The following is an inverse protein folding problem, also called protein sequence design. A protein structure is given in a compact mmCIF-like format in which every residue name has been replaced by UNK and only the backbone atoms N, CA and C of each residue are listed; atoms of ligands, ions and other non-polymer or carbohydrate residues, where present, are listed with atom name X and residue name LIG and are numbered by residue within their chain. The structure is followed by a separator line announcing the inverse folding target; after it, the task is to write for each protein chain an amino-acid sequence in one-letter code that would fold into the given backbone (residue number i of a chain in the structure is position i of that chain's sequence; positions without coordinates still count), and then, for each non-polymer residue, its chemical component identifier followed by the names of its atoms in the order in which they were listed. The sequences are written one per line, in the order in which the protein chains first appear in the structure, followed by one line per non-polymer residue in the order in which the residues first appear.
data_IF_426628519198
#
_entry.id   IF_426628519198
#
_cell.length_a   1.000
_cell.length_b   1.000
_cell.length_c   1.000
_cell.angle_alpha   90.00
_cell.angle_beta   90.00
_cell.angle_gamma   90.00
#
_symmetry.space_group_name_H-M   'P 1'
#
loop_
_entity.id
_entity.type
_entity.pdbx_description
1 polymer ?
#
# COMPACT_ATOMS: atom_id res chain seq x y z
N UNK A 1 -13.74 -38.09 34.06
CA UNK A 1 -13.70 -36.97 33.45
C UNK A 1 -12.79 -36.20 32.71
N UNK A 2 -12.37 -36.55 31.59
CA UNK A 2 -11.99 -35.55 30.98
C UNK A 2 -12.02 -34.52 30.34
N UNK A 3 -11.35 -33.31 30.41
CA UNK A 3 -11.21 -32.10 30.26
C UNK A 3 -10.30 -32.33 29.04
N UNK A 4 -11.25 -32.14 27.82
CA UNK A 4 -10.20 -31.74 26.68
C UNK A 4 -10.01 -30.37 26.00
N UNK A 5 -9.27 -29.45 26.47
CA UNK A 5 -8.54 -28.17 26.19
C UNK A 5 -8.90 -28.20 24.79
N UNK A 6 -9.51 -27.85 23.98
CA UNK A 6 -9.71 -27.09 22.67
C UNK A 6 -8.58 -26.14 22.56
N UNK A 7 -7.36 -26.26 22.04
CA UNK A 7 -6.84 -24.69 21.65
C UNK A 7 -7.01 -24.52 20.13
N UNK A 8 -7.36 -23.41 20.37
CA UNK A 8 -8.19 -23.18 19.04
C UNK A 8 -6.63 -22.61 18.73
N UNK A 9 -6.31 -22.73 17.52
CA UNK A 9 -4.92 -22.45 16.99
C UNK A 9 -5.61 -21.24 16.55
N UNK A 10 -4.82 -19.81 16.81
CA UNK A 10 -5.52 -18.83 16.59
C UNK A 10 -4.00 -18.80 15.35
N UNK A 11 -4.07 -18.85 14.01
CA UNK A 11 -3.41 -18.66 12.89
C UNK A 11 -3.03 -16.79 12.55
N UNK A 12 -2.30 -16.89 13.26
CA UNK A 12 -1.79 -14.86 12.70
C UNK A 12 -2.44 -14.31 11.25
N UNK A 13 -2.55 -15.72 10.69
CA UNK A 13 -2.84 -15.29 9.27
C UNK A 13 -4.56 -15.46 9.24
N UNK A 14 -5.17 -14.51 9.28
CA UNK A 14 -6.99 -14.70 9.20
C UNK A 14 -7.05 -15.55 7.98
N UNK A 15 -8.35 -16.22 7.50
CA UNK A 15 -8.59 -16.36 6.61
C UNK A 15 -9.29 -15.34 5.94
N UNK A 16 -9.06 -15.05 4.75
CA UNK A 16 -9.29 -14.02 4.02
C UNK A 16 -10.50 -13.22 4.51
N UNK A 17 -10.79 -12.52 5.42
CA UNK A 17 -12.21 -11.56 5.34
C UNK A 17 -12.18 -11.51 4.04
N UNK A 18 -13.96 -10.93 4.10
CA UNK A 18 -14.68 -10.34 3.04
C UNK A 18 -14.12 -8.97 2.56
N UNK A 19 -13.43 -8.65 3.63
CA UNK A 19 -12.62 -7.11 3.62
C UNK A 19 -11.70 -6.87 2.65
N UNK A 20 -10.87 -8.16 2.41
CA UNK A 20 -9.70 -8.33 1.97
C UNK A 20 -10.28 -8.20 0.62
N UNK A 21 -11.09 -8.79 -0.10
CA UNK A 21 -11.25 -8.80 -1.92
C UNK A 21 -11.56 -7.58 -2.41
N UNK A 22 -11.13 -7.66 -3.43
CA UNK A 22 -11.47 -7.01 -4.36
C UNK A 22 -12.81 -5.56 -3.98
N UNK A 23 -13.03 -4.51 -4.08
CA UNK A 23 -14.27 -3.80 -4.30
C UNK A 23 -14.55 -3.10 -5.16
N UNK A 24 -15.90 -2.67 -5.91
CA UNK A 24 -16.18 -1.43 -7.18
C UNK A 24 -17.69 -1.10 -6.94
N UNK A 25 -16.94 0.46 -6.40
CA UNK A 25 -18.15 1.30 -6.16
C UNK A 25 -18.35 2.14 -7.66
N UNK A 26 -19.54 2.16 -7.77
CA UNK A 26 -19.75 2.70 -9.61
C UNK A 26 -20.93 3.55 -9.04
N UNK A 27 -20.60 4.98 -9.20
CA UNK A 27 -21.02 6.38 -8.74
C UNK A 27 -21.16 7.05 -9.96
N UNK A 28 -20.28 8.24 -10.17
CA UNK A 28 -20.17 9.39 -11.21
C UNK A 28 -19.01 8.48 -12.41
N UNK A 29 -19.17 9.56 -13.72
CA UNK A 29 -17.88 9.60 -14.78
C UNK A 29 -16.76 9.98 -14.59
N UNK A 30 -16.54 10.41 -13.02
CA UNK A 30 -15.10 10.07 -12.61
C UNK A 30 -14.50 8.77 -12.05
N UNK A 31 -13.30 8.42 -11.71
CA UNK A 31 -12.56 7.09 -11.53
C UNK A 31 -11.78 7.41 -10.45
N UNK A 32 -11.78 6.69 -9.64
CA UNK A 32 -10.38 6.40 -8.80
C UNK A 32 -9.99 5.02 -8.50
N UNK A 33 -8.80 4.41 -9.11
CA UNK A 33 -8.35 3.66 -8.89
C UNK A 33 -7.39 3.32 -7.71
N UNK A 34 -7.45 2.60 -6.42
CA UNK A 34 -6.80 2.50 -5.49
C UNK A 34 -6.11 1.57 -5.14
N UNK A 35 -4.81 1.38 -5.13
CA UNK A 35 -4.22 0.21 -4.53
C UNK A 35 -3.20 0.52 -3.52
N UNK A 36 -3.50 -0.45 -2.88
CA UNK A 36 -2.81 -1.19 -1.72
C UNK A 36 -1.46 -1.18 -1.54
N UNK A 37 -1.05 -1.39 -0.79
CA UNK A 37 0.53 -1.59 -0.14
C UNK A 37 1.21 -3.13 -0.41
N UNK A 38 2.19 -3.26 -0.15
CA UNK A 38 2.96 -4.42 -0.04
C UNK A 38 2.51 -5.35 1.09
N UNK A 39 2.55 -6.59 1.13
CA UNK A 39 1.91 -7.61 2.00
C UNK A 39 -0.22 -7.11 2.53
N UNK A 40 -0.16 -5.72 1.97
CA UNK A 40 -1.75 -5.27 2.44
C UNK A 40 -2.73 -6.16 1.58
N UNK A 41 -3.74 -5.36 1.50
CA UNK A 41 -4.96 -6.05 0.69
C UNK A 41 -5.77 -4.60 0.41
N UNK A 42 -6.95 -4.81 -0.33
CA UNK A 42 -7.71 -3.81 -0.74
C UNK A 42 -8.61 -2.52 0.48
N UNK A 43 -8.30 -3.91 1.64
CA UNK A 43 -8.85 -3.47 3.11
C UNK A 43 -8.01 -1.92 3.43
N UNK A 44 -6.77 -2.39 3.16
CA UNK A 44 -5.96 -0.73 3.69
C UNK A 44 -6.72 0.55 3.31
N UNK A 45 -7.47 0.71 1.67
CA UNK A 45 -8.42 1.88 1.33
C UNK A 45 -9.57 2.31 1.39
N UNK A 46 -10.23 1.00 1.98
CA UNK A 46 -11.25 0.64 1.64
C UNK A 46 -12.20 1.69 2.58
N UNK A 47 -11.76 2.69 3.63
CA UNK A 47 -12.55 3.13 4.49
C UNK A 47 -12.43 4.73 3.25
N UNK A 48 -11.40 4.96 3.02
CA UNK A 48 -10.99 6.11 1.97
C UNK A 48 -11.71 5.96 0.85
N UNK A 49 -11.79 4.70 0.17
CA UNK A 49 -12.57 4.25 -1.19
C UNK A 49 -14.23 4.92 -0.91
N UNK A 50 -14.77 3.99 0.45
CA UNK A 50 -16.11 4.33 0.57
C UNK A 50 -16.04 6.22 0.80
N UNK A 51 -15.83 6.84 1.28
CA UNK A 51 -15.31 8.20 1.74
C UNK A 51 -15.31 8.74 0.11
N UNK A 52 -14.88 8.52 -0.84
CA UNK A 52 -14.69 9.06 -2.07
C UNK A 52 -15.88 8.52 -2.66
N UNK A 53 -16.26 7.54 -2.75
CA UNK A 53 -17.97 6.96 -3.67
C UNK A 53 -18.84 7.70 -3.02
N UNK A 54 -19.14 7.73 -1.73
CA UNK A 54 -19.94 8.93 -1.19
C UNK A 54 -20.05 10.44 -1.55
N UNK A 55 -18.70 11.00 -2.12
CA UNK A 55 -18.47 12.20 -2.49
C UNK A 55 -18.86 12.06 -4.18
N UNK A 56 -19.55 10.84 -4.80
CA UNK A 56 -20.05 10.27 -6.21
C UNK A 56 -18.67 10.15 -6.99
N UNK A 57 -17.09 9.85 -6.57
CA UNK A 57 -16.52 9.38 -7.38
C UNK A 57 -16.68 7.79 -7.32
N UNK A 58 -16.85 7.09 -8.81
CA UNK A 58 -16.69 5.68 -8.86
C UNK A 58 -15.24 5.26 -8.78
N UNK A 59 -15.08 3.67 -7.73
CA UNK A 59 -14.19 3.55 -7.10
C UNK A 59 -13.58 2.27 -7.66
N UNK A 60 -12.57 1.95 -7.77
CA UNK A 60 -12.19 0.65 -8.01
C UNK A 60 -10.78 0.18 -7.08
N UNK A 61 -10.69 -0.37 -6.09
CA UNK A 61 -9.70 -1.43 -5.64
C UNK A 61 -9.40 -3.03 -5.94
N UNK A 62 -8.17 -3.46 -6.28
CA UNK A 62 -7.68 -4.47 -7.33
C UNK A 62 -6.93 -5.10 -6.16
N UNK A 63 -7.09 -6.14 -6.01
CA UNK A 63 -6.55 -7.40 -5.01
C UNK A 63 -4.65 -7.36 -5.64
N UNK A 64 -3.74 -7.13 -5.14
CA UNK A 64 -2.76 -7.28 -6.56
C UNK A 64 -2.40 -8.44 -6.04
N UNK A 65 -2.00 -9.43 -7.74
CA UNK A 65 -1.18 -10.65 -7.70
C UNK A 65 -0.49 -10.75 -6.76
N UNK A 66 -0.56 -12.53 -5.90
CA UNK A 66 0.34 -12.55 -4.96
C UNK A 66 -0.18 -12.38 -3.76
N UNK A 67 -1.06 -11.06 -3.38
CA UNK A 67 -1.47 -10.60 -1.97
C UNK A 67 -2.70 -11.23 -1.86
N UNK A 68 -3.16 -11.69 -0.79
CA UNK A 68 -3.78 -12.63 -0.15
C UNK A 68 -3.98 -13.41 1.01
N UNK A 69 -4.50 -14.29 1.50
CA UNK A 69 -4.83 -15.26 2.12
C UNK A 69 -3.01 -15.94 3.25
N UNK A 70 -2.07 -15.92 2.14
CA UNK A 70 -0.79 -16.44 2.44
C UNK A 70 0.44 -15.92 1.91
N UNK A 71 1.56 -15.38 3.13
CA UNK A 71 2.89 -14.69 2.36
C UNK A 71 3.61 -15.81 1.36
N UNK A 72 2.88 -17.06 1.12
CA UNK A 72 3.57 -18.00 -0.25
C UNK A 72 2.98 -17.81 -1.13
N UNK A 73 1.65 -17.02 -1.29
CA UNK A 73 1.31 -16.69 -2.54
C UNK A 73 1.97 -15.64 -3.51
N UNK A 74 3.33 -14.99 -2.61
CA UNK A 74 3.90 -13.86 -3.38
C UNK A 74 5.48 -14.63 -3.88
N UNK A 75 5.52 -16.32 -3.46
CA UNK A 75 6.33 -16.86 -4.17
C UNK A 75 6.64 -16.94 -5.57
N UNK A 76 7.53 -16.57 -6.49
CA UNK A 76 7.43 -16.65 -7.92
C UNK A 76 6.54 -14.86 -8.74
N UNK A 77 5.89 -14.46 -7.89
CA UNK A 77 5.10 -13.27 -7.99
C UNK A 77 6.24 -11.72 -8.29
N UNK A 78 6.48 -11.70 -9.77
CA UNK A 78 7.03 -10.10 -10.52
C UNK A 78 6.28 -9.23 -10.01
N UNK A 79 6.96 -8.07 -10.14
CA UNK A 79 6.60 -6.29 -10.04
C UNK A 79 5.23 -6.14 -10.98
N UNK A 80 5.81 -6.98 -12.52
CA UNK A 80 4.97 -6.88 -13.40
C UNK A 80 3.79 -7.46 -13.66
N UNK A 81 3.70 -8.54 -12.49
CA UNK A 81 2.36 -9.65 -12.21
C UNK A 81 1.57 -8.59 -11.27
N UNK A 82 2.03 -7.46 -9.93
CA UNK A 82 1.67 -6.26 -9.66
C UNK A 82 0.99 -5.38 -10.15
N UNK A 83 1.82 -5.05 -11.72
CA UNK A 83 1.28 -3.80 -12.40
C UNK A 83 0.78 -4.64 -13.46
N UNK A 84 -0.14 -5.57 -13.78
CA UNK A 84 -0.79 -6.74 -14.54
C UNK A 84 -2.00 -6.20 -13.63
N UNK A 85 -2.23 -6.55 -12.61
CA UNK A 85 -3.28 -6.34 -12.09
C UNK A 85 -3.91 -4.96 -11.68
N UNK A 86 -2.85 -3.80 -11.09
CA UNK A 86 -3.46 -2.39 -11.32
C UNK A 86 -4.25 -2.28 -12.90
N UNK A 87 -3.12 -2.61 -13.72
CA UNK A 87 -3.78 -2.18 -15.44
C UNK A 87 -5.24 -2.67 -15.55
N UNK A 88 -5.29 -4.14 -14.96
CA UNK A 88 -6.90 -4.69 -15.10
C UNK A 88 -7.37 -3.77 -14.24
N UNK A 89 -7.62 -3.17 -13.02
CA UNK A 89 -8.24 -2.24 -12.30
C UNK A 89 -8.79 -1.04 -13.43
N UNK A 90 -8.00 -0.50 -13.70
CA UNK A 90 -7.42 0.97 -14.37
C UNK A 90 -8.41 0.82 -15.59
N UNK A 91 -8.66 -0.47 -16.74
CA UNK A 91 -9.01 -0.92 -17.48
C UNK A 91 -10.46 -1.23 -17.52
N UNK A 92 -10.99 -1.74 -16.18
CA UNK A 92 -12.40 -1.61 -15.57
C UNK A 92 -12.84 -0.39 -15.60
N UNK A 93 -12.26 0.84 -14.92
CA UNK A 93 -12.40 1.74 -14.13
C UNK A 93 -12.86 2.34 -15.88
N UNK A 94 -12.20 2.19 -16.71
CA UNK A 94 -11.99 3.14 -18.61
C UNK A 94 -13.21 2.40 -18.86
N UNK A 95 -14.09 1.61 -18.46
CA UNK A 95 -15.58 1.25 -19.50
C UNK A 95 -16.41 2.24 -18.88
N UNK A 96 -16.20 2.72 -17.83
CA UNK A 96 -17.65 3.03 -17.14
C UNK A 96 -16.78 4.92 -16.65
N UNK A 97 -15.88 5.55 -16.41
CA UNK A 97 -15.44 6.33 -16.71
C UNK A 97 -14.66 7.34 -17.71
N UNK A 98 -15.02 8.59 -17.81
CA UNK A 98 -14.27 9.51 -18.65
C UNK A 98 -12.78 9.54 -18.49
N UNK A 99 -12.52 9.98 -17.23
CA UNK A 99 -11.54 10.59 -16.24
C UNK A 99 -11.03 9.31 -15.64
N UNK A 100 -9.92 9.32 -14.93
CA UNK A 100 -9.44 8.52 -13.96
C UNK A 100 -8.29 9.09 -12.89
N UNK A 101 -8.39 8.68 -12.14
CA UNK A 101 -7.25 9.37 -11.13
C UNK A 101 -6.75 8.04 -10.38
N UNK A 102 -5.33 7.79 -10.64
CA UNK A 102 -4.74 6.70 -9.25
C UNK A 102 -4.18 7.75 -7.79
N UNK A 103 -5.05 6.71 -7.19
CA UNK A 103 -4.39 7.07 -5.37
C UNK A 103 -4.03 5.30 -5.19
N UNK A 104 -2.48 5.68 -5.02
CA UNK A 104 -1.78 4.57 -4.46
C UNK A 104 -1.28 4.51 -3.00
N UNK A 105 -1.31 3.46 -2.47
CA UNK A 105 -0.56 3.29 -0.90
C UNK A 105 0.59 2.59 -1.30
N UNK A 106 1.62 3.36 -0.75
CA UNK A 106 3.23 2.89 -0.31
C UNK A 106 3.36 1.63 -1.67
N UNK A 107 3.74 0.36 -1.81
CA UNK A 107 3.85 -0.19 -3.15
C UNK A 107 3.13 0.13 -4.22
N UNK A 108 1.56 0.84 -3.63
CA UNK A 108 0.41 1.11 -4.93
C UNK A 108 0.85 2.41 -5.17
N UNK A 109 1.87 3.37 -4.55
CA UNK A 109 1.86 4.40 -4.61
C UNK A 109 3.40 4.47 -5.96
N UNK A 110 3.80 3.45 -5.96
CA UNK A 110 5.19 2.77 -6.45
C UNK A 110 4.60 2.68 -8.08
N UNK A 111 4.00 2.12 -7.78
CA UNK A 111 2.88 1.57 -9.11
C UNK A 111 2.12 2.71 -10.04
N UNK A 112 1.25 3.21 -8.87
CA UNK A 112 1.14 4.72 -9.70
C UNK A 112 1.96 5.24 -10.07
N UNK A 113 3.29 5.76 -9.64
CA UNK A 113 4.04 6.69 -10.40
C UNK A 113 4.71 5.78 -11.29
N UNK A 114 4.84 4.45 -11.60
CA UNK A 114 5.61 3.97 -12.91
C UNK A 114 4.30 4.00 -13.99
N UNK A 115 3.16 4.31 -13.96
CA UNK A 115 1.55 4.17 -14.33
C UNK A 115 1.31 5.23 -14.82
N UNK A 116 1.64 6.72 -13.60
CA UNK A 116 1.55 8.17 -14.48
C UNK A 116 2.68 8.48 -15.08
N UNK A 117 3.75 7.65 -15.32
CA UNK A 117 4.76 8.20 -16.33
C UNK A 117 4.04 7.77 -17.52
N UNK A 118 3.49 7.14 -17.98
CA UNK A 118 2.93 5.76 -19.62
C UNK A 118 1.54 5.78 -19.70
N UNK A 119 0.78 5.73 -18.76
CA UNK A 119 -0.62 6.00 -19.47
C UNK A 119 -1.52 7.30 -19.06
N UNK A 120 -2.42 7.98 -19.74
CA UNK A 120 -3.07 9.00 -19.91
C UNK A 120 -4.45 8.98 -18.56
N UNK A 121 -3.83 9.47 -17.98
CA UNK A 121 -4.53 9.58 -16.34
C UNK A 121 -4.75 10.77 -16.24
N UNK A 122 -5.97 11.44 -14.93
CA UNK A 122 -6.39 12.84 -14.78
C UNK A 122 -5.12 13.25 -13.61
N UNK A 123 -4.90 12.15 -12.87
CA UNK A 123 -4.10 12.70 -11.91
C UNK A 123 -3.29 11.25 -10.87
N UNK A 124 -2.55 11.65 -9.79
CA UNK A 124 -2.13 11.17 -8.87
C UNK A 124 -2.09 11.50 -7.82
N UNK A 125 -2.66 10.86 -6.82
CA UNK A 125 -2.20 10.64 -5.58
C UNK A 125 -1.67 9.45 -5.06
N UNK A 126 -0.19 9.76 -4.14
CA UNK A 126 0.71 8.51 -3.86
C UNK A 126 1.23 8.94 -2.10
N UNK A 127 0.13 7.87 -1.53
CA UNK A 127 0.28 7.93 -0.18
C UNK A 127 1.57 6.78 0.25
N UNK A 128 2.66 7.90 1.15
CA UNK A 128 3.91 7.17 1.34
C UNK A 128 4.34 6.82 0.23
N UNK A 129 4.40 6.73 -1.05
CA UNK A 129 5.00 5.82 -1.91
C UNK A 129 6.77 5.23 -0.98
N UNK A 130 6.51 4.38 -1.40
CA UNK A 130 7.60 3.49 -0.55
C UNK A 130 9.00 2.84 -1.57
N UNK A 131 9.52 4.76 -2.50
CA UNK A 131 10.81 4.95 -3.03
C UNK A 131 12.26 4.73 -1.86
N UNK A 132 11.83 4.60 -0.65
CA UNK A 132 12.95 4.32 0.40
C UNK A 132 12.15 3.20 1.51
N UNK A 133 12.70 2.21 1.81
CA UNK A 133 12.28 1.65 2.90
C UNK A 133 13.24 2.57 4.05
N UNK A 134 13.16 2.63 5.55
CA UNK A 134 13.92 2.34 6.50
C UNK A 134 14.46 0.86 6.79
N UNK A 135 16.01 1.16 6.57
CA UNK A 135 16.63 -0.27 7.01
C UNK A 135 16.64 -0.93 5.27
N UNK A 136 16.54 -0.15 4.41
CA UNK A 136 16.03 -0.04 2.82
C UNK A 136 17.72 -0.96 2.18
N UNK A 137 18.51 -0.50 3.14
CA UNK A 137 19.92 -0.82 2.39
C UNK A 137 20.59 -2.19 2.01
N UNK A 138 19.48 -3.14 2.79
CA UNK A 138 20.10 -4.51 2.33
C UNK A 138 19.11 -4.67 0.88
N UNK A 139 18.77 -4.34 0.62
CA UNK A 139 17.43 -4.32 -0.56
C UNK A 139 18.20 -4.98 -1.61
N UNK A 140 19.13 -4.63 -2.07
CA UNK A 140 20.43 -4.38 -3.39
C UNK A 140 20.76 -6.39 -3.10
N UNK A 141 21.07 -6.43 -1.95
CA UNK A 141 21.52 -7.76 -1.46
C UNK A 141 19.98 -8.98 -1.72
N UNK A 142 19.52 -8.73 -1.96
CA UNK A 142 18.10 -9.46 -1.93
C UNK A 142 18.42 -10.33 -3.65
N UNK A 143 19.07 -9.76 -4.18
CA UNK A 143 19.38 -10.28 -5.51
C UNK A 143 20.03 -11.30 -5.73
N UNK A 144 21.06 -11.79 -5.01
CA UNK A 144 21.81 -12.91 -4.22
C UNK A 144 21.10 -13.40 -3.34
N UNK A 145 20.73 -13.19 -2.19
CA UNK A 145 19.80 -13.93 -1.30
C UNK A 145 18.63 -14.49 -1.45
N UNK A 146 17.75 -14.42 -2.28
CA UNK A 146 16.37 -14.78 -2.48
C UNK A 146 17.00 -16.27 -3.53
N UNK A 147 18.41 -16.98 -3.36
CA UNK A 147 18.48 -18.03 -4.45
C UNK A 147 18.78 -19.19 -3.23
N UNK A 148 19.16 -18.45 -1.87
CA UNK A 148 19.66 -19.44 -0.49
C UNK A 148 19.01 -18.87 0.52
N UNK A 149 18.02 -18.05 0.95
CA UNK A 149 17.22 -17.60 1.84
C UNK A 149 15.69 -17.20 1.36
N UNK A 150 15.00 -18.56 0.94
CA UNK A 150 13.63 -18.42 0.59
C UNK A 150 13.23 -17.18 1.69
N UNK A 151 12.88 -16.92 2.98
CA UNK A 151 11.93 -16.04 3.95
C UNK A 151 12.59 -15.16 4.95
N UNK A 152 12.25 -14.13 4.76
CA UNK A 152 12.77 -12.72 6.05
C UNK A 152 11.36 -12.65 6.76
N UNK A 153 12.58 -12.36 8.19
CA UNK A 153 11.13 -12.23 9.20
C UNK A 153 11.15 -11.17 10.06
N UNK A 154 10.58 -10.30 9.20
CA UNK A 154 10.16 -8.77 9.82
C UNK A 154 10.48 -8.37 11.19
N UNK A 155 9.85 -9.56 12.09
CA UNK A 155 9.32 -9.16 13.32
C UNK A 155 10.20 -9.99 14.26
N UNK A 156 11.30 -10.84 13.84
CA UNK A 156 11.83 -11.97 14.30
C UNK A 156 12.94 -11.35 15.71
N UNK A 157 13.29 -9.88 15.32
CA UNK A 157 13.75 -9.08 16.09
C UNK A 157 13.14 -7.94 16.51
N UNK A 158 11.83 -8.07 16.63
CA UNK A 158 11.36 -6.42 16.70
C UNK A 158 11.32 -6.06 18.23
N UNK A 159 10.84 -5.39 18.95
CA UNK A 159 10.94 -5.20 20.42
C UNK A 159 9.02 -4.74 20.51
N UNK A 160 8.52 -6.30 21.00
CA UNK A 160 7.14 -6.10 21.34
C UNK A 160 6.91 -5.37 22.19
N UNK A 161 7.91 -4.45 23.67
CA UNK A 161 7.31 -3.55 24.53
C UNK A 161 7.45 -2.20 23.56
N UNK A 162 7.58 -2.16 22.51
CA UNK A 162 7.73 -0.59 21.56
C UNK A 162 5.97 -0.46 20.90
N UNK A 163 5.48 0.40 21.90
CA UNK A 163 3.91 1.02 21.09
C UNK A 163 3.82 0.82 19.71
N UNK A 164 4.49 1.53 19.30
CA UNK A 164 4.60 1.57 18.07
C UNK A 164 4.63 0.21 16.89
N UNK A 165 5.47 -1.08 17.29
CA UNK A 165 5.24 -2.46 17.38
C UNK A 165 4.19 -3.17 17.59
N UNK A 166 3.59 -2.79 18.57
CA UNK A 166 2.24 -3.39 19.08
C UNK A 166 1.23 -3.06 18.08
N UNK A 167 0.92 -1.40 17.70
CA UNK A 167 0.33 -0.70 17.47
C UNK A 167 -0.10 -1.51 15.23
N UNK A 168 1.29 -1.48 15.32
CA UNK A 168 1.46 -2.17 13.49
C UNK A 168 0.91 -3.45 13.68
N UNK A 169 1.24 -4.51 14.73
CA UNK A 169 0.69 -5.73 14.83
C UNK A 169 -0.80 -6.24 14.98
N UNK A 170 -1.45 -4.96 15.85
CA UNK A 170 -2.81 -5.09 16.35
C UNK A 170 -3.39 -4.46 14.95
N UNK A 171 -2.88 -3.79 14.45
CA UNK A 171 -3.74 -3.40 13.05
C UNK A 171 -3.93 -4.63 12.16
N UNK A 172 -3.13 -5.43 11.93
CA UNK A 172 -3.41 -6.90 11.35
C UNK A 172 -3.82 -7.99 12.09
N UNK A 173 -3.54 -7.67 13.33
CA UNK A 173 -4.32 -8.63 13.76
C UNK A 173 -4.94 -8.48 15.40
N UNK A 174 -6.01 -7.69 15.01
CA UNK A 174 -6.77 -7.21 16.66
C UNK A 174 -7.00 -8.02 17.85
N UNK A 175 -7.38 -9.10 17.43
CA UNK A 175 -7.45 -10.04 18.68
C UNK A 175 -6.33 -10.37 19.22
N UNK A 176 -4.89 -10.16 18.56
CA UNK A 176 -4.07 -10.79 19.29
C UNK A 176 -3.43 -10.21 20.40
N UNK A 177 -3.54 -11.31 21.43
CA UNK A 177 -2.94 -10.75 22.47
C UNK A 177 -1.58 -10.89 22.66
N UNK A 178 -0.74 -9.52 23.05
CA UNK A 178 0.73 -9.39 22.41
C UNK A 178 1.51 -9.21 23.87
N UNK A 179 0.61 -9.03 25.35
CA UNK A 179 1.26 -9.85 26.71
C UNK A 179 1.05 -11.15 26.55
N UNK A 180 0.74 -12.41 25.81
CA UNK A 180 1.25 -13.73 25.91
C UNK A 180 2.09 -14.13 25.11
N UNK A 181 3.60 -14.29 25.89
CA UNK A 181 4.92 -14.61 24.82
C UNK A 181 4.50 -15.63 24.19
N UNK A 182 3.44 -16.75 24.12
CA UNK A 182 3.59 -17.72 23.20
C UNK A 182 3.08 -16.97 21.98
N UNK A 183 1.77 -16.44 22.19
CA UNK A 183 0.92 -15.43 20.90
C UNK A 183 2.64 -14.73 20.34
N UNK A 184 3.45 -13.55 21.11
CA UNK A 184 4.25 -13.13 20.65
C UNK A 184 5.50 -13.92 19.84
N UNK A 185 5.59 -15.38 19.92
CA UNK A 185 6.54 -15.94 19.91
C UNK A 185 5.96 -16.61 17.82
N UNK A 186 4.24 -16.80 18.14
CA UNK A 186 4.26 -17.25 16.72
C UNK A 186 4.04 -16.30 16.07
N UNK A 187 3.84 -15.20 16.61
CA UNK A 187 4.07 -14.22 15.48
C UNK A 187 4.97 -13.64 14.94
N UNK A 188 5.96 -14.06 15.86
CA UNK A 188 7.99 -14.02 15.11
C UNK A 188 7.86 -15.11 14.04
N UNK A 189 7.24 -16.23 14.07
CA UNK A 189 7.67 -17.41 13.17
C UNK A 189 6.75 -16.94 11.70
N UNK A 190 5.33 -16.80 11.99
CA UNK A 190 4.72 -16.31 11.00
C UNK A 190 4.45 -15.43 9.89
N UNK A 191 5.04 -14.09 10.92
CA UNK A 191 5.40 -12.85 10.12
C UNK A 191 6.41 -12.82 9.29
N UNK A 192 5.86 -13.52 7.65
CA UNK A 192 7.40 -13.57 7.28
C UNK A 192 7.16 -13.16 5.44
N UNK A 193 8.03 -13.12 4.75
CA UNK A 193 7.88 -12.81 3.50
C UNK A 193 8.56 -13.23 2.53
N UNK A 194 8.56 -13.37 1.22
CA UNK A 194 9.25 -13.97 0.54
C UNK A 194 10.88 -13.14 0.13
N UNK A 195 12.14 -13.68 0.22
CA UNK A 195 12.83 -12.84 -0.14
C UNK A 195 12.97 -12.09 -1.90
N UNK A 196 12.64 -13.48 -2.80
CA UNK A 196 12.15 -12.65 -3.95
C UNK A 196 11.10 -11.93 -3.78
N UNK A 197 10.53 -11.69 -3.21
CA UNK A 197 9.02 -10.39 -3.32
C UNK A 197 9.58 -9.00 -2.90
N UNK A 198 10.94 -9.24 -1.62
CA UNK A 198 11.53 -8.28 -1.77
C UNK A 198 12.71 -7.66 -3.14
N UNK A 199 12.91 -8.35 -3.45
CA UNK A 199 13.94 -8.50 -4.69
C UNK A 199 13.20 -7.58 -5.54
N UNK A 200 11.70 -8.25 -5.73
CA UNK A 200 11.17 -7.31 -7.36
C UNK A 200 10.51 -6.15 -6.77
N UNK A 201 10.14 -6.02 -5.18
CA UNK A 201 10.20 -4.29 -4.71
C UNK A 201 11.59 -3.55 -4.86
N UNK A 202 12.70 -4.05 -5.02
CA UNK A 202 13.64 -3.33 -5.26
C UNK A 202 13.65 -2.80 -6.37
N UNK A 203 13.41 -4.08 -7.52
CA UNK A 203 13.24 -4.00 -9.23
C UNK A 203 12.04 -2.71 -9.01
N UNK A 204 10.93 -2.60 -8.90
CA UNK A 204 10.39 -1.49 -9.10
C UNK A 204 10.51 -0.55 -8.66
N UNK A 205 11.54 -0.36 -7.51
CA UNK A 205 11.83 1.08 -6.95
C UNK A 205 12.97 1.18 -7.99
N UNK A 206 13.63 1.19 -8.49
CA UNK A 206 15.11 1.43 -9.61
C UNK A 206 14.08 1.78 -10.70
N UNK A 207 13.07 1.03 -11.01
CA UNK A 207 12.48 1.34 -12.48
C UNK A 207 11.70 2.82 -12.03
N UNK A 208 10.75 2.73 -11.06
CA UNK A 208 10.03 4.06 -11.13
C UNK A 208 10.96 5.42 -10.68
N UNK A 209 12.32 5.41 -9.93
CA UNK A 209 13.23 6.51 -10.32
C UNK A 209 13.57 6.47 -12.03
N UNK A 210 13.40 5.62 -12.40
CA UNK A 210 13.87 6.27 -13.98
C UNK A 210 12.75 7.04 -14.48
N UNK A 211 11.65 6.60 -13.49
CA UNK A 211 10.39 7.06 -14.17
C UNK A 211 9.80 8.54 -14.07
N UNK A 212 10.54 9.11 -13.05
CA UNK A 212 9.76 9.64 -12.13
C UNK A 212 9.60 11.52 -13.36
N UNK A 213 11.07 11.80 -14.06
CA UNK A 213 10.79 12.65 -14.65
C UNK A 213 10.01 13.07 -15.95
N UNK A 214 9.08 11.82 -15.94
CA UNK A 214 8.21 11.64 -16.74
C UNK A 214 6.81 11.73 -16.23
N UNK A 215 6.47 11.63 -15.10
CA UNK A 215 5.24 11.91 -14.32
C UNK A 215 5.01 13.90 -14.60
N UNK A 216 4.39 13.74 -15.37
CA UNK A 216 4.10 15.40 -15.83
C UNK A 216 2.34 15.67 -15.51
N UNK A 217 1.63 14.67 -15.02
CA UNK A 217 0.17 14.96 -14.96
C UNK A 217 0.01 15.74 -13.23
N UNK A 218 -0.93 16.44 -13.04
CA UNK A 218 -1.41 16.92 -11.63
C UNK A 218 -1.04 15.53 -10.64
N UNK A 219 -0.43 15.88 -9.55
CA UNK A 219 0.29 15.00 -8.44
C UNK A 219 0.39 15.58 -7.05
N UNK A 220 -0.97 14.85 -6.30
CA UNK A 220 -0.40 14.77 -4.62
C UNK A 220 0.38 13.88 -4.22
N UNK A 221 1.42 14.18 -3.38
CA UNK A 221 2.24 13.44 -2.47
C UNK A 221 1.38 13.31 -0.90
N UNK A 222 1.34 12.55 -0.07
CA UNK A 222 1.10 12.29 1.29
C UNK A 222 2.10 11.74 2.24
N UNK A 223 2.61 12.01 2.85
CA UNK A 223 3.78 11.38 3.83
C UNK A 223 3.54 12.11 5.15
N UNK A 224 3.58 10.72 6.24
CA UNK A 224 3.72 10.93 7.62
C UNK A 224 4.64 11.16 8.57
N UNK A 225 5.34 12.23 9.28
CA UNK A 225 6.06 12.51 9.73
C UNK A 225 6.59 11.45 10.82
N UNK A 226 5.86 10.68 11.22
CA UNK A 226 6.62 9.53 12.23
C UNK A 226 6.51 8.33 11.24
N UNK A 227 6.53 8.07 9.66
CA UNK A 227 6.80 7.07 9.42
C UNK A 227 8.02 6.12 9.02
N UNK A 228 7.66 4.70 9.93
CA UNK A 228 9.09 3.89 10.65
C UNK A 228 9.39 2.61 9.39
N UNK A 229 8.57 2.80 8.18
CA UNK A 229 8.45 2.24 7.47
C UNK A 229 9.34 2.49 6.34
N UNK A 230 8.61 3.56 5.64
CA UNK A 230 9.36 4.61 4.50
C UNK A 230 9.87 5.42 5.08
N UNK A 231 11.14 5.49 4.46
CA UNK A 231 11.79 7.30 4.80
C UNK A 231 11.34 8.27 4.58
N UNK A 232 10.90 9.08 5.49
CA UNK A 232 10.39 10.34 4.63
C UNK A 232 10.80 11.16 3.48
N UNK A 233 11.86 11.13 3.75
CA UNK A 233 12.77 11.39 2.39
C UNK A 233 12.53 10.77 1.22
N UNK A 234 11.84 9.94 1.12
CA UNK A 234 11.05 9.00 -0.51
C UNK A 234 9.86 10.41 -1.23
N UNK A 235 9.21 10.89 -0.17
CA UNK A 235 8.07 12.05 -0.63
C UNK A 235 9.61 13.19 -0.81
N UNK A 236 10.03 13.67 -0.82
CA UNK A 236 10.73 14.46 -0.76
C UNK A 236 11.76 14.48 -2.02
N UNK A 237 12.04 13.24 -2.47
CA UNK A 237 12.72 12.36 -3.46
C UNK A 237 11.97 12.75 -4.74
N UNK A 238 10.50 12.21 -4.42
CA UNK A 238 9.80 11.56 -5.65
C UNK A 238 9.27 13.24 -6.06
N UNK A 239 8.75 14.24 -4.72
CA UNK A 239 9.02 15.58 -5.42
C UNK A 239 10.00 16.40 -6.12
N UNK A 240 11.16 16.20 -6.19
CA UNK A 240 11.97 17.13 -6.29
C UNK A 240 12.76 16.55 -7.54
N UNK A 241 11.89 14.72 -8.25
CA UNK A 241 12.45 14.48 -9.42
C UNK A 241 11.35 14.46 -10.04
N UNK A 242 10.10 14.59 -9.88
CA UNK A 242 9.01 14.42 -11.00
C UNK A 242 8.95 15.67 -11.99
N UNK A 243 7.97 15.30 -12.90
CA UNK A 243 8.50 16.09 -14.00
C UNK A 243 6.59 17.10 -14.00
N UNK A 244 6.09 16.78 -13.43
CA UNK A 244 4.65 17.47 -13.54
C UNK A 244 4.61 18.94 -12.54
N UNK A 245 4.15 19.96 -13.33
CA UNK A 245 4.36 21.55 -12.99
C UNK A 245 3.17 21.93 -11.86
N UNK A 246 2.26 20.95 -11.63
CA UNK A 246 1.19 21.06 -10.61
C UNK A 246 1.18 19.46 -10.12
N UNK A 247 2.34 20.27 -8.97
CA UNK A 247 2.44 19.17 -7.40
C UNK A 247 2.21 19.61 -6.32
N UNK A 248 1.75 18.88 -5.16
CA UNK A 248 2.36 19.24 -4.01
C UNK A 248 2.17 18.25 -2.71
N UNK A 249 2.86 18.30 -1.74
CA UNK A 249 3.37 17.84 -1.14
C UNK A 249 2.37 17.82 0.41
N UNK A 250 2.16 17.38 1.03
CA UNK A 250 1.33 17.25 2.20
C UNK A 250 2.08 16.38 3.48
N UNK A 251 2.18 16.84 4.54
CA UNK A 251 2.98 16.33 5.44
C UNK A 251 1.37 16.11 6.65
N UNK A 252 1.63 14.77 7.39
CA UNK A 252 0.85 14.43 8.76
C UNK A 252 1.45 14.45 9.89
N UNK A 253 1.66 14.93 10.95
CA UNK A 253 2.53 15.19 11.61
C UNK A 253 2.47 14.21 13.03
N UNK A 254 1.58 14.00 13.27
CA UNK A 254 0.38 12.69 14.11
C UNK A 254 1.24 11.00 13.48
N UNK A 255 1.06 11.33 12.32
CA UNK A 255 1.11 9.78 11.29
C UNK A 255 2.34 9.59 11.15
N UNK A 256 1.76 7.49 11.02
CA UNK A 256 3.34 7.09 10.44
C UNK A 256 2.88 6.71 9.36
N UNK A 257 3.13 5.10 8.68
CA UNK A 257 3.19 4.48 7.59
C UNK A 257 1.78 4.70 6.88
N UNK A 258 0.85 3.87 8.19
CA UNK A 258 -0.34 3.59 7.70
C UNK A 258 -1.63 5.24 7.33
N UNK A 259 -0.96 6.26 6.73
CA UNK A 259 -2.13 7.34 6.58
C UNK A 259 -3.45 6.88 6.27
N UNK A 260 -4.10 6.07 5.53
CA UNK A 260 -5.64 6.09 5.32
C UNK A 260 -6.03 5.10 6.50
N UNK A 261 -5.86 5.18 7.67
CA UNK A 261 -5.82 4.15 8.59
C UNK A 261 -5.42 4.78 10.12
N UNK A 262 -4.69 5.89 10.14
CA UNK A 262 -3.97 6.38 11.25
C UNK A 262 -4.76 7.56 12.11
N UNK A 263 -4.28 8.08 13.06
CA UNK A 263 -5.24 9.46 13.51
C UNK A 263 -5.04 10.27 12.89
N UNK A 264 -4.76 10.44 11.56
CA UNK A 264 -5.27 11.42 10.80
C UNK A 264 -6.07 11.15 9.57
N UNK A 265 -6.18 9.83 9.68
CA UNK A 265 -7.03 9.22 8.27
C UNK A 265 -8.47 10.29 7.79
N UNK A 266 -9.29 10.57 8.67
CA UNK A 266 -9.94 11.61 7.87
C UNK A 266 -9.21 12.66 7.34
N UNK A 267 -8.74 13.44 7.62
CA UNK A 267 -7.96 14.27 7.19
C UNK A 267 -6.83 14.33 5.79
N UNK A 268 -6.93 13.17 5.76
CA UNK A 268 -5.62 12.38 4.56
C UNK A 268 -6.93 12.01 3.64
N UNK A 269 -8.08 11.64 4.11
CA UNK A 269 -9.30 11.44 3.39
C UNK A 269 -10.03 13.08 2.61
N UNK A 270 -9.94 13.59 3.13
CA UNK A 270 -10.45 14.92 3.25
C UNK A 270 -9.35 15.85 2.25
N UNK A 271 -8.17 15.71 2.42
CA UNK A 271 -6.95 16.29 1.21
C UNK A 271 -7.20 15.67 0.19
N UNK A 272 -7.40 14.23 0.19
CA UNK A 272 -7.36 13.73 -1.14
C UNK A 272 -8.65 14.28 -2.23
N UNK A 273 -9.82 13.84 -1.19
CA UNK A 273 -11.44 14.63 -1.91
C UNK A 273 -10.94 15.73 -2.33
N UNK A 274 -10.72 16.69 -1.32
CA UNK A 274 -10.14 18.43 -1.82
C UNK A 274 -9.58 18.63 -3.04
N UNK A 275 -8.55 17.49 -3.48
CA UNK A 275 -7.92 17.89 -4.38
C UNK A 275 -8.69 17.33 -5.26
N UNK A 276 -9.02 16.03 -5.31
CA UNK A 276 -9.54 15.22 -6.50
C UNK A 276 -10.38 16.33 -7.04
N UNK A 277 -11.60 16.96 -6.30
CA UNK A 277 -12.44 17.60 -7.01
C UNK A 277 -12.21 19.10 -7.64
N UNK A 278 -11.29 19.80 -7.55
CA UNK A 278 -10.54 20.23 -8.09
C UNK A 278 -9.57 20.24 -9.49
N UNK A 279 -9.46 18.74 -9.54
CA UNK A 279 -9.25 18.27 -11.06
C UNK A 279 -9.90 17.63 -11.78
N UNK A 280 -10.88 17.20 -11.03
CA UNK A 280 -11.96 16.50 -11.73
C UNK A 280 -12.96 17.40 -12.68
N UNK A 281 -13.21 18.54 -12.39
CA UNK A 281 -14.15 19.51 -13.69
C UNK A 281 -13.26 19.48 -14.98
N UNK A 282 -14.19 19.90 -15.93
CA UNK A 282 -13.99 19.53 -17.57
C UNK A 282 -12.84 20.63 -17.08
N UNK A 283 -11.75 20.40 -18.11
CA UNK A 283 -11.17 22.15 -18.50
C UNK A 283 -12.15 22.97 -19.19
N UNK A 284 -12.18 23.99 -18.64
CA UNK A 284 -13.58 25.45 -19.11
C UNK A 284 -12.93 25.61 -20.38
#
# INVERSE_FOLDING_TARGET
MSIQNHAQSTTFQSKSSSSDEPFFEQRGPTGVLLIHGYTGSPDELRGMGMCLAEAGYTVHSPLLAGHGATPADMFGVRWEDWLASANAGLRLLREHCHKVFICGFSLGGLLGLHMAAREPLAGLIALAPALRLRGGSLLPATRLLRHIIPWYYPLARANFASPAVRAAVLERAPEANLDDSAVVEQIRREAKVPVGSLYELARLQRQVRSDLALVRLPTLLMQGRNDETVDPRSAIEVAARIGSPDQRLVWFERSGHQLPREAEREAVWATARTWLDAHAQPDA
#
